data_IF_098705037735
#
_entry.id   IF_098705037735
#
_cell.length_a   1.000
_cell.length_b   1.000
_cell.length_c   1.000
_cell.angle_alpha   90.00
_cell.angle_beta   90.00
_cell.angle_gamma   90.00
#
_symmetry.space_group_name_H-M   'P 1'
#
loop_
_entity.id
_entity.type
_entity.pdbx_description
1 polymer ?
2 branched ?
3 non-polymer ?
4 water ?
#
# COMPACT_ATOMS: atom_id res chain seq x y z
N UNK A 1 -2.00 -14.95 6.06
CA UNK A 1 -2.30 -14.89 7.48
C UNK A 1 -2.75 -13.51 7.94
N UNK A 2 -3.65 -13.49 8.91
CA UNK A 2 -4.05 -12.24 9.57
C UNK A 2 -2.88 -11.80 10.45
N UNK A 3 -2.62 -10.50 10.47
CA UNK A 3 -1.50 -9.96 11.24
C UNK A 3 -1.98 -8.87 12.18
N UNK A 4 -1.66 -9.00 13.46
CA UNK A 4 -2.09 -8.03 14.47
C UNK A 4 -0.92 -7.23 14.98
N UNK A 5 -1.10 -5.91 15.09
CA UNK A 5 -0.07 -4.99 15.55
C UNK A 5 1.32 -5.33 15.08
N UNK A 6 1.48 -5.47 13.76
CA UNK A 6 2.79 -5.84 13.24
C UNK A 6 3.78 -4.75 13.58
N UNK A 7 5.07 -5.03 13.51
CA UNK A 7 6.12 -4.19 14.16
C UNK A 7 6.44 -2.70 13.74
N UNK A 8 6.12 -2.36 12.49
CA UNK A 8 6.58 -1.26 11.60
C UNK A 8 8.03 -0.76 11.73
N UNK A 9 8.84 -0.84 10.65
CA UNK A 9 8.51 -1.27 9.29
C UNK A 9 8.14 -2.75 9.21
N UNK A 10 7.07 -3.01 8.47
CA UNK A 10 6.59 -4.36 8.25
C UNK A 10 7.02 -4.84 6.88
N UNK A 11 7.61 -6.03 6.84
CA UNK A 11 7.88 -6.70 5.59
C UNK A 11 7.51 -8.16 5.78
N UNK A 12 6.50 -8.61 5.06
CA UNK A 12 6.03 -9.98 5.24
C UNK A 12 5.58 -10.62 3.94
N UNK A 13 5.74 -11.93 3.86
CA UNK A 13 5.28 -12.69 2.70
C UNK A 13 3.76 -12.69 2.66
N UNK A 14 3.20 -12.55 1.47
CA UNK A 14 1.77 -12.68 1.28
C UNK A 14 1.54 -14.13 0.90
N UNK A 15 1.02 -14.92 1.83
CA UNK A 15 0.77 -16.35 1.57
C UNK A 15 -0.20 -16.53 0.42
N UNK A 16 0.24 -17.20 -0.63
CA UNK A 16 -0.61 -17.40 -1.80
C UNK A 16 -0.66 -16.25 -2.77
N UNK A 17 0.10 -15.20 -2.50
CA UNK A 17 0.05 -14.00 -3.34
C UNK A 17 -1.34 -13.41 -3.43
N UNK A 18 -1.62 -12.70 -4.52
CA UNK A 18 -2.88 -12.00 -4.69
C UNK A 18 -3.57 -12.49 -5.97
N UNK A 19 -4.89 -12.56 -5.94
CA UNK A 19 -5.67 -12.87 -7.14
C UNK A 19 -6.81 -11.86 -7.28
N UNK A 20 -7.30 -11.65 -8.51
CA UNK A 20 -8.43 -10.73 -8.71
C UNK A 20 -9.64 -11.14 -7.89
N UNK A 21 -10.26 -10.12 -7.29
CA UNK A 21 -11.42 -10.31 -6.43
C UNK A 21 -11.10 -10.26 -4.95
N UNK A 22 -9.82 -10.38 -4.61
CA UNK A 22 -9.43 -10.34 -3.20
C UNK A 22 -9.23 -8.92 -2.70
N UNK A 23 -9.32 -8.77 -1.38
CA UNK A 23 -9.13 -7.47 -0.73
C UNK A 23 -7.95 -7.57 0.23
N UNK A 24 -7.17 -6.50 0.31
CA UNK A 24 -6.23 -6.33 1.40
C UNK A 24 -6.84 -5.27 2.30
N UNK A 25 -7.06 -5.60 3.57
CA UNK A 25 -7.71 -4.68 4.50
C UNK A 25 -6.73 -4.31 5.59
N UNK A 26 -6.44 -3.02 5.71
CA UNK A 26 -5.51 -2.52 6.72
C UNK A 26 -6.23 -1.60 7.68
N UNK A 27 -6.15 -1.90 8.97
CA UNK A 27 -6.59 -0.96 9.99
C UNK A 27 -5.34 -0.40 10.66
N UNK A 28 -5.29 0.92 10.80
CA UNK A 28 -4.14 1.54 11.40
C UNK A 28 -4.44 2.94 11.90
N UNK A 29 -3.39 3.71 12.18
CA UNK A 29 -3.58 5.07 12.63
C UNK A 29 -2.35 5.89 12.26
N UNK A 30 -2.53 7.21 12.21
CA UNK A 30 -1.47 8.11 11.83
C UNK A 30 -0.97 8.86 13.06
N UNK A 31 0.34 8.85 13.32
CA UNK A 31 0.84 9.64 14.47
C UNK A 31 0.63 11.14 14.28
N UNK A 32 0.65 11.89 15.37
CA UNK A 32 0.42 13.34 15.33
C UNK A 32 1.41 14.11 14.45
N UNK A 33 2.61 13.56 14.26
CA UNK A 33 3.69 14.26 13.58
C UNK A 33 4.09 13.63 12.26
N UNK A 34 3.20 12.83 11.70
CA UNK A 34 3.49 12.11 10.46
C UNK A 34 3.84 13.03 9.28
N UNK A 35 4.79 12.58 8.46
CA UNK A 35 5.12 13.28 7.23
C UNK A 35 4.63 12.48 6.00
N UNK A 36 4.82 11.18 6.05
CA UNK A 36 4.40 10.29 4.97
C UNK A 36 4.48 8.85 5.44
N UNK A 37 3.79 7.96 4.75
CA UNK A 37 4.01 6.53 4.92
C UNK A 37 3.75 5.85 3.59
N UNK A 38 4.08 4.57 3.48
CA UNK A 38 3.82 3.87 2.24
C UNK A 38 3.44 2.43 2.47
N UNK A 39 2.57 1.93 1.59
CA UNK A 39 2.21 0.52 1.50
C UNK A 39 2.72 0.05 0.14
N UNK A 40 3.60 -0.95 0.17
CA UNK A 40 4.27 -1.46 -1.04
C UNK A 40 3.93 -2.93 -1.28
N UNK A 41 3.44 -3.23 -2.48
CA UNK A 41 3.24 -4.62 -2.88
C UNK A 41 4.44 -4.98 -3.74
N UNK A 42 5.27 -5.88 -3.21
CA UNK A 42 6.63 -6.10 -3.71
C UNK A 42 6.86 -7.48 -4.29
N UNK A 43 7.92 -7.57 -5.09
CA UNK A 43 8.45 -8.86 -5.52
C UNK A 43 9.64 -9.18 -4.63
N UNK A 44 9.42 -9.93 -3.57
CA UNK A 44 10.49 -10.27 -2.65
C UNK A 44 10.81 -9.14 -1.70
N UNK A 45 11.88 -9.30 -0.94
CA UNK A 45 12.25 -8.31 0.07
C UNK A 45 13.72 -7.94 0.02
N UNK A 46 14.36 -8.19 -1.12
CA UNK A 46 15.76 -7.80 -1.29
C UNK A 46 15.96 -6.31 -1.04
N UNK A 47 17.08 -5.96 -0.41
CA UNK A 47 17.41 -4.58 -0.09
C UNK A 47 18.44 -4.05 -1.09
N UNK A 48 19.46 -4.87 -1.37
CA UNK A 48 20.40 -4.57 -2.43
C UNK A 48 20.67 -5.81 -3.27
N UNK A 49 20.20 -5.81 -4.54
CA UNK A 49 19.41 -4.75 -5.18
C UNK A 49 18.01 -4.66 -4.59
N UNK A 50 17.38 -3.49 -4.70
CA UNK A 50 16.10 -3.31 -4.07
C UNK A 50 14.98 -4.03 -4.80
N UNK A 51 14.15 -4.74 -4.03
CA UNK A 51 12.99 -5.46 -4.56
C UNK A 51 12.10 -4.56 -5.40
N UNK A 52 11.66 -5.08 -6.54
CA UNK A 52 10.65 -4.37 -7.34
C UNK A 52 9.40 -4.10 -6.50
N UNK A 53 8.80 -2.95 -6.73
CA UNK A 53 7.54 -2.61 -6.09
C UNK A 53 6.48 -2.48 -7.17
N UNK A 54 5.59 -3.46 -7.23
CA UNK A 54 4.50 -3.42 -8.22
C UNK A 54 3.56 -2.26 -7.97
N UNK A 55 3.23 -2.02 -6.71
CA UNK A 55 2.32 -0.95 -6.36
C UNK A 55 2.82 -0.28 -5.10
N UNK A 56 3.22 0.97 -5.25
CA UNK A 56 3.67 1.86 -4.17
C UNK A 56 2.51 2.81 -3.93
N UNK A 57 1.94 2.75 -2.72
CA UNK A 57 0.84 3.63 -2.33
C UNK A 57 1.35 4.53 -1.20
N UNK A 58 1.47 5.82 -1.49
CA UNK A 58 2.29 6.71 -0.65
C UNK A 58 1.60 8.03 -0.31
N UNK A 59 0.80 8.04 0.78
CA UNK A 59 0.23 9.29 1.25
C UNK A 59 1.32 10.23 1.81
N UNK A 60 1.24 11.49 1.43
CA UNK A 60 2.18 12.53 1.86
C UNK A 60 1.39 13.66 2.47
N UNK A 61 1.74 14.04 3.69
CA UNK A 61 0.91 15.00 4.43
C UNK A 61 1.22 16.47 4.19
N UNK A 62 2.35 16.74 3.54
CA UNK A 62 2.79 18.11 3.30
C UNK A 62 1.72 18.93 2.58
N UNK A 63 1.61 20.19 2.96
CA UNK A 63 0.66 21.12 2.35
C UNK A 63 -0.78 20.64 2.51
N UNK A 64 -1.50 20.56 1.39
CA UNK A 64 -2.89 20.10 1.41
C UNK A 64 -2.95 18.58 1.48
N UNK A 65 -1.83 17.92 1.19
CA UNK A 65 -1.78 16.48 1.19
C UNK A 65 -2.03 15.88 -0.18
N UNK A 66 -1.39 14.75 -0.47
CA UNK A 66 -1.65 14.03 -1.71
C UNK A 66 -1.29 12.58 -1.52
N UNK A 67 -1.70 11.73 -2.46
CA UNK A 67 -1.26 10.35 -2.45
C UNK A 67 -0.55 10.05 -3.75
N UNK A 68 0.70 9.64 -3.64
CA UNK A 68 1.51 9.30 -4.80
C UNK A 68 1.50 7.80 -5.01
N UNK A 69 1.19 7.35 -6.24
CA UNK A 69 1.33 5.94 -6.56
C UNK A 69 2.35 5.76 -7.68
N UNK A 70 3.09 4.66 -7.63
CA UNK A 70 4.12 4.42 -8.61
C UNK A 70 4.52 2.95 -8.58
N UNK A 71 5.46 2.61 -9.45
CA UNK A 71 5.98 1.26 -9.55
C UNK A 71 7.49 1.39 -9.62
N UNK A 72 8.21 0.55 -8.87
CA UNK A 72 9.67 0.52 -8.93
C UNK A 72 10.08 -0.77 -9.63
N UNK A 73 10.84 -0.64 -10.70
CA UNK A 73 11.27 -1.80 -11.47
C UNK A 73 12.74 -1.63 -11.81
N UNK A 74 13.53 -2.67 -11.54
CA UNK A 74 14.98 -2.62 -11.72
C UNK A 74 15.58 -1.39 -11.04
N UNK A 75 15.12 -1.14 -9.82
CA UNK A 75 15.62 -0.09 -8.93
C UNK A 75 15.34 1.32 -9.42
N UNK A 76 14.42 1.45 -10.37
CA UNK A 76 14.05 2.77 -10.85
C UNK A 76 12.55 3.03 -10.78
N UNK A 77 12.20 4.19 -10.24
CA UNK A 77 10.81 4.60 -10.14
C UNK A 77 10.28 4.99 -11.52
N UNK A 78 9.03 4.67 -11.78
CA UNK A 78 8.37 5.05 -13.01
C UNK A 78 7.71 6.41 -12.90
N UNK A 79 6.74 6.65 -13.77
CA UNK A 79 6.02 7.92 -13.74
C UNK A 79 4.95 7.88 -12.66
N UNK A 80 4.98 8.89 -11.78
CA UNK A 80 4.01 8.97 -10.69
C UNK A 80 2.59 9.24 -11.16
N UNK A 81 1.64 8.63 -10.47
CA UNK A 81 0.25 9.00 -10.58
C UNK A 81 -0.16 9.60 -9.24
N UNK A 82 -0.46 10.89 -9.25
CA UNK A 82 -0.74 11.61 -8.02
C UNK A 82 -2.21 11.93 -7.89
N UNK A 83 -2.78 11.53 -6.76
CA UNK A 83 -4.15 11.88 -6.43
C UNK A 83 -4.09 13.00 -5.42
N UNK A 84 -4.66 14.14 -5.75
CA UNK A 84 -4.60 15.33 -4.91
C UNK A 84 -5.77 15.36 -3.91
N UNK A 85 -5.83 14.28 -3.15
CA UNK A 85 -6.78 14.13 -2.07
C UNK A 85 -6.00 13.61 -0.86
N UNK A 86 -6.49 13.90 0.34
CA UNK A 86 -5.84 13.39 1.54
C UNK A 86 -6.89 12.95 2.53
N UNK A 87 -7.29 11.67 2.46
CA UNK A 87 -8.31 11.20 3.40
C UNK A 87 -7.72 10.83 4.76
N UNK A 88 -6.40 10.74 4.86
CA UNK A 88 -5.77 10.42 6.13
C UNK A 88 -5.62 11.67 6.97
N UNK A 89 -5.75 11.52 8.28
CA UNK A 89 -5.68 12.65 9.18
C UNK A 89 -4.77 12.30 10.35
N UNK A 90 -3.87 13.23 10.69
CA UNK A 90 -2.92 13.00 11.77
C UNK A 90 -3.63 12.77 13.09
N UNK A 91 -3.18 11.76 13.83
CA UNK A 91 -3.75 11.47 15.13
C UNK A 91 -5.00 10.62 15.08
N UNK A 92 -5.36 10.14 13.88
CA UNK A 92 -6.61 9.41 13.68
C UNK A 92 -6.44 8.01 13.11
N UNK A 93 -7.37 7.11 13.47
CA UNK A 93 -7.40 5.77 12.88
C UNK A 93 -7.92 5.82 11.45
N UNK A 94 -7.60 4.79 10.67
CA UNK A 94 -8.08 4.65 9.31
C UNK A 94 -8.28 3.19 8.96
N UNK A 95 -9.03 2.97 7.89
CA UNK A 95 -9.12 1.69 7.22
C UNK A 95 -8.75 1.91 5.76
N UNK A 96 -7.83 1.09 5.27
CA UNK A 96 -7.53 1.08 3.83
C UNK A 96 -8.01 -0.26 3.30
N UNK A 97 -8.75 -0.25 2.20
CA UNK A 97 -9.10 -1.47 1.50
C UNK A 97 -8.55 -1.40 0.08
N UNK A 98 -7.67 -2.34 -0.28
CA UNK A 98 -7.15 -2.42 -1.62
C UNK A 98 -7.85 -3.58 -2.29
N UNK A 99 -8.67 -3.29 -3.31
CA UNK A 99 -9.32 -4.35 -4.07
C UNK A 99 -8.43 -4.70 -5.24
N UNK A 100 -8.18 -5.99 -5.42
CA UNK A 100 -7.35 -6.49 -6.50
C UNK A 100 -8.26 -6.85 -7.68
N UNK A 101 -8.06 -6.20 -8.82
CA UNK A 101 -8.80 -6.55 -10.04
C UNK A 101 -7.83 -6.98 -11.13
N UNK A 102 -8.36 -7.47 -12.24
CA UNK A 102 -7.51 -7.98 -13.32
C UNK A 102 -6.70 -6.87 -13.96
N UNK A 103 -7.26 -5.67 -13.98
CA UNK A 103 -6.67 -4.54 -14.70
C UNK A 103 -6.02 -3.51 -13.79
N UNK A 104 -6.53 -3.42 -12.57
CA UNK A 104 -6.22 -2.32 -11.66
C UNK A 104 -6.23 -2.76 -10.21
N UNK A 105 -5.59 -1.96 -9.36
CA UNK A 105 -5.95 -1.90 -7.94
C UNK A 105 -6.95 -0.77 -7.78
N UNK A 106 -7.94 -1.00 -6.92
CA UNK A 106 -8.85 0.07 -6.54
C UNK A 106 -8.68 0.23 -5.06
N UNK A 107 -8.51 1.47 -4.62
CA UNK A 107 -8.25 1.71 -3.20
C UNK A 107 -9.34 2.60 -2.60
N UNK A 108 -9.85 2.17 -1.46
CA UNK A 108 -10.80 2.96 -0.67
C UNK A 108 -10.14 3.25 0.68
N UNK A 109 -10.46 4.42 1.25
CA UNK A 109 -10.01 4.77 2.58
C UNK A 109 -11.23 5.18 3.36
N UNK A 110 -11.40 4.57 4.53
CA UNK A 110 -12.55 4.85 5.39
C UNK A 110 -13.86 4.70 4.62
N UNK A 111 -13.91 3.66 3.79
CA UNK A 111 -15.11 3.27 3.04
C UNK A 111 -15.52 4.28 1.96
N UNK A 112 -14.58 5.12 1.53
CA UNK A 112 -14.79 6.08 0.45
C UNK A 112 -13.76 5.81 -0.65
N UNK A 113 -14.19 5.82 -1.91
CA UNK A 113 -13.26 5.62 -3.00
C UNK A 113 -12.14 6.66 -2.97
N UNK A 114 -10.91 6.19 -3.20
CA UNK A 114 -9.77 7.10 -3.34
C UNK A 114 -9.18 7.12 -4.75
N UNK A 115 -8.77 5.95 -5.26
CA UNK A 115 -8.07 5.93 -6.54
C UNK A 115 -8.08 4.57 -7.21
N UNK A 116 -7.72 4.61 -8.50
CA UNK A 116 -7.48 3.43 -9.32
C UNK A 116 -6.03 3.48 -9.79
N UNK A 117 -5.42 2.32 -9.97
CA UNK A 117 -4.06 2.25 -10.50
C UNK A 117 -3.92 1.04 -11.40
N UNK A 118 -3.65 1.27 -12.68
CA UNK A 118 -3.44 0.18 -13.64
C UNK A 118 -2.20 -0.64 -13.33
N UNK A 119 -2.30 -1.96 -13.47
CA UNK A 119 -1.11 -2.79 -13.24
C UNK A 119 0.01 -2.46 -14.21
N UNK A 120 1.23 -2.38 -13.68
CA UNK A 120 2.43 -2.24 -14.50
C UNK A 120 3.31 -3.49 -14.45
N UNK A 121 3.19 -4.22 -13.35
CA UNK A 121 3.89 -5.49 -13.14
C UNK A 121 2.80 -6.55 -12.99
N UNK A 122 3.03 -7.73 -13.56
CA UNK A 122 2.07 -8.82 -13.46
C UNK A 122 1.70 -9.14 -12.02
N UNK A 123 0.41 -9.34 -11.77
CA UNK A 123 -0.10 -9.57 -10.42
C UNK A 123 0.55 -10.77 -9.74
N UNK A 124 0.84 -11.83 -10.51
CA UNK A 124 1.39 -13.06 -9.95
C UNK A 124 2.80 -12.91 -9.39
N UNK A 125 3.46 -11.80 -9.72
CA UNK A 125 4.81 -11.55 -9.23
C UNK A 125 4.82 -11.01 -7.80
N UNK A 126 3.69 -10.52 -7.34
CA UNK A 126 3.64 -9.94 -6.00
C UNK A 126 3.61 -11.04 -4.94
N UNK A 127 4.55 -10.99 -4.00
CA UNK A 127 4.59 -12.00 -2.94
C UNK A 127 4.89 -11.44 -1.55
N UNK A 128 5.01 -10.12 -1.47
CA UNK A 128 5.46 -9.48 -0.25
C UNK A 128 4.74 -8.16 -0.03
N UNK A 129 4.35 -7.91 1.22
CA UNK A 129 3.73 -6.65 1.62
C UNK A 129 4.72 -5.90 2.49
N UNK A 130 4.97 -4.64 2.14
CA UNK A 130 5.84 -3.78 2.92
C UNK A 130 5.06 -2.57 3.37
N UNK A 131 5.20 -2.22 4.65
CA UNK A 131 4.58 -1.00 5.18
C UNK A 131 5.66 -0.23 5.93
N UNK A 132 5.89 1.02 5.52
CA UNK A 132 7.01 1.78 6.04
C UNK A 132 6.59 3.22 6.33
N UNK A 133 7.35 3.89 7.21
CA UNK A 133 7.11 5.30 7.46
C UNK A 133 6.37 5.60 8.74
N UNK A 134 5.80 6.80 8.81
CA UNK A 134 5.13 7.24 10.04
C UNK A 134 3.68 6.79 10.03
N UNK A 135 3.48 5.55 10.46
CA UNK A 135 2.17 4.94 10.45
C UNK A 135 2.22 3.82 11.48
N UNK A 136 1.08 3.56 12.10
CA UNK A 136 0.92 2.43 13.00
C UNK A 136 -0.15 1.55 12.38
N UNK A 137 0.02 0.24 12.53
CA UNK A 137 -0.92 -0.71 11.95
C UNK A 137 -1.47 -1.62 13.03
N UNK A 138 -2.79 -1.65 13.14
CA UNK A 138 -3.46 -2.52 14.09
C UNK A 138 -3.65 -3.91 13.50
N UNK A 139 -4.03 -3.96 12.23
CA UNK A 139 -4.30 -5.25 11.60
C UNK A 139 -4.14 -5.23 10.08
N UNK A 140 -3.75 -6.39 9.55
CA UNK A 140 -3.63 -6.62 8.12
C UNK A 140 -4.40 -7.90 7.85
N UNK A 141 -5.39 -7.85 6.96
CA UNK A 141 -6.17 -9.04 6.64
C UNK A 141 -6.30 -9.19 5.13
N UNK A 142 -6.20 -10.43 4.65
CA UNK A 142 -6.39 -10.71 3.24
C UNK A 142 -7.71 -11.45 3.08
N UNK A 143 -8.64 -10.84 2.34
CA UNK A 143 -10.00 -11.35 2.24
C UNK A 143 -10.22 -12.06 0.91
N UNK A 144 -10.59 -13.34 0.97
CA UNK A 144 -10.73 -14.18 -0.22
C UNK A 144 -11.92 -13.79 -1.10
#
# INVERSE_FOLDING_TARGET
KKISNPIIPYVGTILGGLVPGELIVLHGSIPDDADRFQVDLQCGSSIKPRADVAFHFNPRFKWSGCVVCNTLEREKWGWEEITYEMPFQKGRPFEIVIMILKDKFQVSVNKKHLLLYNHRISLERIDTLGIYGKVQIKSIEFVS
#
